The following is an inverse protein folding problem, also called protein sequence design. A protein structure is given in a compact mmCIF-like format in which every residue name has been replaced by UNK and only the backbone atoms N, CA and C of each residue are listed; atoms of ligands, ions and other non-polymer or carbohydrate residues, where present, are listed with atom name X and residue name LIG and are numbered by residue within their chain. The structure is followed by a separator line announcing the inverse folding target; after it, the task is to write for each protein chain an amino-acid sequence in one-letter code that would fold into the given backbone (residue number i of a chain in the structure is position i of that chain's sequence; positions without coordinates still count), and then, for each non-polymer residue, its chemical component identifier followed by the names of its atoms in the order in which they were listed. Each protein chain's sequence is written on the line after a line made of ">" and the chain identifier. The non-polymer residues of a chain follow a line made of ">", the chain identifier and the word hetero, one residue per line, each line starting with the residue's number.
data_IF_854989338129
#
_entry.id   IF_854989338129
#
_cell.length_a   1.000
_cell.length_b   1.000
_cell.length_c   1.000
_cell.angle_alpha   90.00
_cell.angle_beta   90.00
_cell.angle_gamma   90.00
#
_symmetry.space_group_name_H-M   'P 1'
#
loop_
_entity.id
_entity.type
_entity.pdbx_description
1 polymer ?
#
# COMPACT_ATOMS: atom_id res chain seq x y z
N UNK A 1 -54.92 39.50 -37.50
CA UNK A 1 -54.86 39.34 -36.19
C UNK A 1 -53.58 38.02 -36.22
N UNK A 2 -52.62 38.26 -35.77
CA UNK A 2 -51.25 37.19 -35.86
C UNK A 2 -51.48 36.85 -34.11
N UNK A 3 -51.48 36.09 -33.88
CA UNK A 3 -51.01 35.22 -32.65
C UNK A 3 -49.76 34.78 -32.46
N UNK A 4 -48.84 34.81 -32.01
CA UNK A 4 -47.58 34.79 -32.06
C UNK A 4 -47.82 34.05 -30.93
N UNK A 5 -47.10 32.59 -30.52
CA UNK A 5 -47.03 31.63 -29.54
C UNK A 5 -45.61 31.30 -29.35
N UNK A 6 -45.47 32.24 -28.24
CA UNK A 6 -44.07 31.94 -27.62
C UNK A 6 -43.56 30.42 -27.08
N UNK A 7 -43.22 29.33 -27.70
CA UNK A 7 -42.56 28.44 -27.18
C UNK A 7 -41.30 28.74 -26.35
N UNK A 8 -41.47 28.03 -24.68
CA UNK A 8 -40.21 28.25 -23.88
C UNK A 8 -39.54 27.09 -23.55
N UNK A 9 -39.01 26.74 -24.43
CA UNK A 9 -38.32 25.29 -24.26
C UNK A 9 -37.51 25.28 -23.24
N UNK A 10 -37.59 24.74 -21.76
CA UNK A 10 -37.08 24.64 -20.58
C UNK A 10 -35.89 23.44 -20.84
N UNK A 11 -35.08 24.04 -21.27
CA UNK A 11 -33.43 22.99 -21.07
C UNK A 11 -33.20 22.23 -20.10
N UNK A 12 -33.81 21.21 -19.47
CA UNK A 12 -33.19 20.78 -18.33
C UNK A 12 -31.89 20.18 -18.37
N UNK A 13 -30.59 20.62 -17.86
CA UNK A 13 -29.58 20.56 -17.60
C UNK A 13 -28.87 19.21 -16.93
N UNK A 14 -29.09 17.94 -17.50
CA UNK A 14 -28.67 16.84 -16.39
C UNK A 14 -27.02 17.40 -16.43
N UNK A 15 -27.45 17.42 -14.78
CA UNK A 15 -26.14 17.31 -14.20
C UNK A 15 -25.85 15.90 -13.71
N UNK A 16 -24.99 15.32 -14.54
CA UNK A 16 -24.04 14.20 -14.82
C UNK A 16 -23.04 14.33 -13.05
N UNK A 17 -23.47 13.78 -12.20
CA UNK A 17 -22.65 13.80 -11.34
C UNK A 17 -21.30 12.87 -11.60
N UNK A 18 -20.16 13.55 -12.08
CA UNK A 18 -18.96 12.85 -11.97
C UNK A 18 -18.99 12.59 -10.54
N UNK A 19 -18.55 11.54 -9.91
CA UNK A 19 -17.70 11.22 -9.20
C UNK A 19 -16.15 11.85 -9.09
N UNK A 20 -15.69 12.36 -8.19
CA UNK A 20 -14.39 13.36 -8.39
C UNK A 20 -13.47 11.82 -8.74
N UNK A 21 -12.79 12.14 -9.66
CA UNK A 21 -11.56 11.26 -10.29
C UNK A 21 -10.81 11.14 -8.92
N UNK A 22 -10.55 9.83 -8.19
CA UNK A 22 -10.00 9.77 -7.06
C UNK A 22 -8.58 9.50 -7.78
N UNK A 23 -7.73 10.49 -7.92
CA UNK A 23 -6.08 10.68 -8.50
C UNK A 23 -5.44 10.12 -7.32
N UNK A 24 -5.70 8.73 -6.89
CA UNK A 24 -5.29 7.90 -5.74
C UNK A 24 -3.94 8.02 -6.19
N UNK A 25 -2.58 8.93 -5.39
CA UNK A 25 -1.48 8.49 -5.79
C UNK A 25 -0.90 7.10 -5.76
N UNK A 26 -0.72 6.67 -7.56
CA UNK A 26 0.00 5.33 -7.56
C UNK A 26 1.35 5.19 -7.05
N UNK A 27 1.71 4.60 -6.12
CA UNK A 27 3.33 4.64 -6.12
C UNK A 27 3.52 3.17 -6.76
N UNK A 28 3.98 3.84 -8.24
CA UNK A 28 5.12 2.46 -9.17
C UNK A 28 6.47 2.82 -8.85
N UNK A 29 6.93 1.26 -9.12
CA UNK A 29 8.39 1.02 -8.98
C UNK A 29 9.07 1.95 -7.54
N UNK A 30 8.21 1.62 -6.08
CA UNK A 30 9.22 2.06 -5.14
C UNK A 30 9.70 1.30 -4.34
N UNK A 31 10.19 1.33 -2.98
CA UNK A 31 10.60 0.65 -2.19
C UNK A 31 10.16 1.07 -1.08
N UNK A 32 9.44 -0.39 0.00
CA UNK A 32 8.90 -0.13 1.19
C UNK A 32 9.78 -0.41 2.48
N UNK A 33 10.06 0.14 2.85
CA UNK A 33 11.14 0.47 4.39
C UNK A 33 10.35 -0.16 5.37
N UNK A 34 11.13 -0.62 6.18
CA UNK A 34 10.93 -0.88 7.49
C UNK A 34 10.89 0.41 8.40
N UNK A 35 10.05 0.45 9.31
CA UNK A 35 10.53 1.98 9.74
C UNK A 35 11.47 0.96 11.35
N UNK A 36 11.23 0.20 12.04
CA UNK A 36 11.55 -0.77 12.81
C UNK A 36 13.37 -0.67 13.04
N UNK A 37 13.68 -1.42 11.56
CA UNK A 37 15.55 -1.20 10.81
C UNK A 37 16.08 -0.36 10.18
N UNK A 38 15.08 0.02 9.10
CA UNK A 38 15.43 0.43 7.74
C UNK A 38 15.59 -0.20 6.63
N UNK A 39 15.24 -1.50 7.15
CA UNK A 39 15.62 -2.43 5.78
C UNK A 39 14.16 -2.26 4.83
N UNK A 40 14.70 -2.59 3.90
CA UNK A 40 13.56 -3.07 2.84
C UNK A 40 13.26 -4.31 1.70
N UNK A 41 11.81 -4.24 1.96
CA UNK A 41 11.23 -5.48 1.69
C UNK A 41 12.05 -6.37 0.28
N UNK A 42 12.08 -7.24 0.08
CA UNK A 42 12.70 -7.98 -1.14
C UNK A 42 12.07 -9.53 -0.95
N UNK A 43 12.16 -10.06 -2.41
CA UNK A 43 12.00 -11.56 -2.48
C UNK A 43 14.00 -11.89 -2.27
N UNK A 44 13.63 -12.86 -1.50
CA UNK A 44 14.82 -13.71 -0.94
C UNK A 44 15.69 -14.04 -2.56
N UNK A 45 16.98 -14.37 -2.12
CA UNK A 45 17.78 -14.65 -3.69
C UNK A 45 17.45 -13.94 -4.89
N UNK A 46 18.08 -14.55 -6.03
CA UNK A 46 18.06 -13.70 -7.44
C UNK A 46 16.85 -14.69 -8.33
N UNK A 47 16.51 -15.73 -8.20
CA UNK A 47 15.53 -16.61 -8.48
C UNK A 47 14.45 -16.30 -8.14
N UNK A 48 13.66 -15.84 -8.70
CA UNK A 48 11.85 -15.71 -7.91
C UNK A 48 10.95 -16.44 -8.82
N UNK A 49 9.91 -17.25 -8.34
CA UNK A 49 9.07 -18.03 -8.19
C UNK A 49 8.17 -18.50 -6.93
N UNK A 50 6.82 -18.89 -7.70
CA UNK A 50 5.53 -19.06 -6.53
C UNK A 50 6.43 -19.19 -5.13
N UNK A 51 5.90 -18.94 -4.06
CA UNK A 51 6.68 -19.48 -2.52
C UNK A 51 7.84 -18.77 -2.56
N UNK A 52 8.46 -17.99 -2.96
CA UNK A 52 9.95 -17.23 -3.18
C UNK A 52 9.45 -16.44 -1.70
N UNK A 53 10.12 -17.04 -0.09
CA UNK A 53 10.25 -15.89 0.70
C UNK A 53 10.53 -14.33 0.76
N UNK A 54 9.67 -13.55 1.12
CA UNK A 54 10.29 -12.22 1.10
C UNK A 54 10.97 -11.95 2.61
N UNK A 55 11.96 -11.23 2.32
CA UNK A 55 12.82 -10.65 3.40
C UNK A 55 12.94 -9.12 3.71
N UNK A 56 13.84 -8.93 4.22
CA UNK A 56 14.45 -7.66 4.71
C UNK A 56 16.00 -7.06 4.55
N UNK A 57 16.12 -6.31 3.39
CA UNK A 57 17.53 -6.00 3.19
C UNK A 57 18.07 -4.55 3.36
N UNK A 58 19.39 -3.97 2.78
CA UNK A 58 19.52 -2.70 2.76
C UNK A 58 18.81 -2.16 1.35
N UNK A 59 18.11 -1.07 1.85
CA UNK A 59 17.09 -0.42 0.59
C UNK A 59 18.19 -0.38 -0.49
N UNK A 60 19.31 0.02 -0.74
CA UNK A 60 19.87 0.06 -1.97
C UNK A 60 20.35 -1.10 -3.18
N UNK A 61 19.59 -2.15 -2.25
CA UNK A 61 19.93 -4.00 -2.65
C UNK A 61 18.31 -4.49 -3.13
N UNK A 62 17.74 -3.56 -2.66
CA UNK A 62 16.40 -4.65 -2.42
C UNK A 62 15.83 -3.66 -3.48
N UNK A 63 14.60 -5.38 -3.97
CA UNK A 63 13.52 -5.11 -5.14
C UNK A 63 12.17 -3.96 -4.86
N UNK A 64 11.75 -3.44 -6.02
CA UNK A 64 11.02 -2.26 -6.43
C UNK A 64 9.58 -3.27 -6.06
N UNK A 65 8.69 -2.26 -5.80
CA UNK A 65 7.11 -2.40 -5.56
C UNK A 65 6.46 -1.72 -5.99
N UNK A 66 5.12 -2.48 -7.05
CA UNK A 66 3.97 -1.49 -6.76
C UNK A 66 2.42 -1.35 -5.83
N UNK A 67 2.40 -0.27 -5.27
CA UNK A 67 1.47 0.09 -3.84
C UNK A 67 0.62 1.21 -4.33
N UNK A 68 -0.50 1.25 -3.84
CA UNK A 68 -1.52 2.22 -4.05
C UNK A 68 -2.78 2.66 -2.91
N UNK A 69 -2.96 3.91 -2.46
CA UNK A 69 -3.62 3.67 -1.16
C UNK A 69 -5.32 3.21 -1.65
N UNK A 70 -5.52 3.22 -0.92
CA UNK A 70 -6.79 1.89 -1.01
C UNK A 70 -6.46 0.38 -1.15
N UNK A 71 -7.75 -0.45 -0.94
CA UNK A 71 -7.47 -2.08 -1.13
C UNK A 71 -6.71 -2.00 -2.48
N UNK A 72 -6.13 -3.30 -2.58
CA UNK A 72 -5.57 -3.89 -3.72
C UNK A 72 -4.25 -4.53 -2.96
N UNK A 73 -3.44 -5.42 -4.38
CA UNK A 73 -2.61 -5.91 -4.29
C UNK A 73 -0.99 -5.30 -5.08
N UNK A 74 -0.04 -5.83 -3.64
CA UNK A 74 0.87 -4.74 -4.00
C UNK A 74 2.54 -5.91 -4.81
N UNK A 75 2.38 -5.20 -5.44
CA UNK A 75 3.08 -6.16 -6.78
C UNK A 75 4.32 -5.89 -7.13
N UNK A 76 4.94 -7.09 -7.18
CA UNK A 76 6.37 -6.64 -7.81
C UNK A 76 6.94 -6.02 -8.78
N UNK A 77 7.60 -4.92 -9.18
CA UNK A 77 7.37 -4.21 -9.95
C UNK A 77 8.12 -4.98 -11.08
N UNK A 78 7.93 -4.72 -12.12
CA UNK A 78 7.83 -5.77 -13.75
C UNK A 78 7.20 -7.10 -13.71
N UNK A 79 6.51 -7.16 -13.09
CA UNK A 79 6.28 -8.99 -12.81
C UNK A 79 4.73 -8.95 -12.50
N UNK A 80 4.39 -10.53 -12.50
CA UNK A 80 3.18 -10.28 -11.96
C UNK A 80 2.83 -11.14 -10.54
N UNK A 81 3.93 -11.37 -9.77
CA UNK A 81 4.08 -11.60 -8.48
C UNK A 81 3.48 -10.91 -7.63
N UNK A 82 2.52 -10.82 -6.60
CA UNK A 82 2.38 -9.75 -5.63
C UNK A 82 2.89 -11.10 -4.40
N UNK A 83 2.91 -9.30 -3.27
CA UNK A 83 3.21 -9.66 -1.84
C UNK A 83 1.79 -10.71 -1.42
N UNK A 84 2.01 -11.89 -0.95
CA UNK A 84 1.63 -12.53 -0.13
C UNK A 84 1.46 -12.93 1.52
N UNK A 85 0.37 -13.13 1.63
CA UNK A 85 0.61 -13.31 3.55
C UNK A 85 0.22 -14.87 3.64
N UNK A 86 0.60 -15.52 2.77
CA UNK A 86 0.02 -16.85 3.20
C UNK A 86 -1.82 -17.04 3.42
N UNK A 87 -1.74 -17.73 4.55
CA UNK A 87 -3.43 -17.37 5.12
C UNK A 87 -3.70 -16.10 5.11
N UNK A 88 -2.69 -15.45 6.08
CA UNK A 88 -3.51 -13.84 6.10
C UNK A 88 -4.36 -13.96 7.99
N UNK A 89 -4.32 -14.80 8.37
CA UNK A 89 -4.91 -15.07 9.88
C UNK A 89 -4.49 -15.19 10.75
N UNK A 90 -3.26 -15.46 10.73
CA UNK A 90 -2.33 -15.76 12.41
C UNK A 90 -0.92 -15.09 12.37
N UNK A 91 -0.55 -14.38 13.73
CA UNK A 91 0.56 -14.15 13.64
C UNK A 91 1.73 -14.43 13.27
N UNK A 92 2.74 -14.36 13.18
CA UNK A 92 3.99 -14.42 12.64
C UNK A 92 4.05 -15.60 11.38
N UNK A 93 3.41 -15.04 10.29
CA UNK A 93 3.10 -16.07 9.53
C UNK A 93 3.82 -15.31 7.73
N UNK A 94 4.85 -16.19 7.90
CA UNK A 94 6.33 -15.17 6.88
C UNK A 94 5.41 -15.14 5.34
N UNK A 95 5.81 -13.37 5.16
CA UNK A 95 4.80 -13.52 3.35
C UNK A 95 5.92 -13.84 2.05
N UNK A 96 5.37 -13.87 1.02
CA UNK A 96 6.18 -14.28 0.12
C UNK A 96 6.14 -13.83 -0.93
N UNK A 97 6.37 -14.16 -2.14
CA UNK A 97 5.79 -13.94 -3.44
C UNK A 97 4.78 -15.34 -4.13
N UNK A 98 3.78 -14.96 -4.85
CA UNK A 98 3.26 -15.61 -5.22
C UNK A 98 2.26 -14.70 -6.76
N UNK A 99 1.90 -15.75 -7.88
CA UNK A 99 0.95 -14.77 -8.84
C UNK A 99 -0.26 -14.35 -8.07
N UNK A 100 -0.21 -13.54 -8.57
CA UNK A 100 -1.25 -12.09 -8.25
C UNK A 100 -2.24 -12.47 -9.01
N UNK A 101 -3.58 -12.75 -8.07
CA UNK A 101 -5.37 -13.06 -8.68
C UNK A 101 -5.85 -12.03 -8.02
N UNK A 102 -6.55 -11.08 -8.79
CA UNK A 102 -7.97 -10.35 -8.04
C UNK A 102 -8.54 -10.71 -7.18
N UNK A 103 -8.66 -10.52 -6.11
CA UNK A 103 -9.93 -10.77 -5.00
C UNK A 103 -9.14 -11.76 -4.30
N UNK A 104 -7.77 -12.29 -4.01
CA UNK A 104 -7.67 -13.39 -3.40
C UNK A 104 -7.18 -12.60 -1.72
N UNK A 105 -7.67 -12.77 -0.71
CA UNK A 105 -7.93 -12.12 0.92
C UNK A 105 -6.26 -11.85 1.12
N UNK A 106 -5.62 -12.90 0.78
CA UNK A 106 -3.92 -12.93 1.49
C UNK A 106 -2.88 -11.96 0.38
N UNK A 107 -3.88 -11.39 -1.00
CA UNK A 107 -3.03 -10.52 -1.41
C UNK A 107 -3.55 -9.24 -2.05
N UNK A 108 -4.37 -8.88 -1.00
CA UNK A 108 -5.34 -7.68 -1.13
C UNK A 108 -4.97 -6.55 0.05
N UNK A 109 -4.17 -5.91 0.31
CA UNK A 109 -3.55 -4.98 0.99
C UNK A 109 -4.10 -3.64 1.03
N UNK A 110 -4.07 -3.04 2.11
CA UNK A 110 -4.57 -1.46 2.47
C UNK A 110 -3.71 -0.60 3.16
N UNK A 111 -3.24 0.48 2.28
CA UNK A 111 -2.04 1.14 2.28
C UNK A 111 -3.32 2.40 3.57
N UNK A 112 -2.88 2.15 4.68
CA UNK A 112 -3.10 2.84 5.73
C UNK A 112 -2.54 4.46 5.78
N UNK A 113 -3.73 5.61 6.19
CA UNK A 113 -2.68 6.65 6.85
C UNK A 113 -1.57 6.93 7.54
N UNK A 114 -1.85 5.75 8.41
CA UNK A 114 -0.77 5.66 9.37
C UNK A 114 0.19 5.23 8.76
N UNK A 115 0.81 4.84 7.88
CA UNK A 115 1.73 4.03 7.42
C UNK A 115 1.72 2.49 7.46
N UNK A 116 0.47 1.44 7.61
CA UNK A 116 0.38 0.15 7.74
C UNK A 116 0.12 -0.41 6.48
N UNK A 117 0.77 -1.54 6.36
CA UNK A 117 0.17 -2.26 4.99
C UNK A 117 -0.63 -3.28 5.98
N UNK A 118 -2.31 -3.38 5.81
CA UNK A 118 -3.05 -4.49 6.34
C UNK A 118 -3.46 -4.76 5.10
N UNK A 119 -4.21 -5.94 5.56
CA UNK A 119 -4.95 -6.79 4.90
C UNK A 119 -6.58 -6.40 5.11
N UNK A 120 -6.85 -5.99 3.73
CA UNK A 120 -7.98 -5.69 3.59
C UNK A 120 -9.29 -6.62 3.74
N UNK A 121 -10.45 -5.98 5.00
CA UNK A 121 -11.21 -7.34 5.62
C UNK A 121 -10.92 -8.11 6.55
N UNK A 122 -9.07 -8.03 6.90
CA UNK A 122 -8.73 -9.13 8.02
C UNK A 122 -8.37 -8.10 9.03
N UNK A 123 -7.62 -8.52 9.88
CA UNK A 123 -7.30 -7.77 11.47
C UNK A 123 -5.66 -7.97 11.16
N UNK A 124 -4.81 -8.89 10.43
CA UNK A 124 -3.54 -8.75 10.20
C UNK A 124 -2.98 -7.68 9.46
N UNK A 125 -1.56 -7.14 10.03
CA UNK A 125 -0.61 -6.21 9.39
C UNK A 125 0.69 -6.55 8.58
N UNK A 126 1.47 -6.02 7.84
CA UNK A 126 2.35 -6.65 7.70
C UNK A 126 3.64 -6.35 8.36
N UNK A 127 4.19 -6.72 9.67
CA UNK A 127 4.77 -7.04 10.57
C UNK A 127 6.64 -7.08 10.14
N UNK A 128 7.19 -5.94 10.13
CA UNK A 128 8.79 -6.78 10.72
C UNK A 128 9.49 -7.09 11.76
N UNK A 129 9.03 -8.19 11.69
CA UNK A 129 9.45 -9.50 12.77
C UNK A 129 10.92 -9.86 13.16
N UNK A 130 11.38 -10.50 14.62
CA UNK A 130 12.72 -10.54 14.54
C UNK A 130 13.15 -11.53 13.90
N UNK A 131 12.57 -12.27 13.02
CA UNK A 131 13.32 -13.03 11.99
C UNK A 131 12.64 -12.40 10.29
N UNK A 132 12.28 -11.43 9.92
CA UNK A 132 12.17 -10.72 8.95
C UNK A 132 10.14 -10.39 8.83
N UNK A 133 9.95 -9.94 7.66
CA UNK A 133 8.69 -9.68 7.42
C UNK A 133 7.44 -10.52 7.29
N UNK A 134 6.60 -10.49 8.10
CA UNK A 134 5.54 -11.43 8.64
C UNK A 134 4.58 -10.43 8.87
N UNK A 135 3.01 -11.68 9.21
CA UNK A 135 1.44 -10.77 9.44
C UNK A 135 1.94 -11.10 10.56
N UNK A 136 1.40 -9.50 11.32
CA UNK A 136 0.89 -9.82 13.06
C UNK A 136 -0.59 -9.24 12.93
N UNK A 137 -1.27 -9.54 14.17
CA UNK A 137 -2.30 -8.73 14.85
C UNK A 137 -1.71 -7.28 14.61
N UNK A 138 -2.81 -6.59 13.35
CA UNK A 138 -2.76 -4.95 13.75
C UNK A 138 -3.03 -4.59 15.07
N UNK A 139 -2.04 -3.39 15.61
CA UNK A 139 -1.82 -3.10 17.15
C UNK A 139 -1.42 -1.37 16.73
N UNK A 140 -1.95 -0.81 17.15
CA UNK A 140 -2.01 0.84 17.70
C UNK A 140 -0.73 1.06 18.02
N UNK A 141 0.08 2.22 17.77
CA UNK A 141 0.95 1.91 18.05
C UNK A 141 2.50 0.95 18.16
N UNK A 142 2.20 -0.34 17.66
CA UNK A 142 3.14 -0.95 16.86
C UNK A 142 4.09 -0.29 16.06
N UNK A 143 5.66 0.00 16.20
CA UNK A 143 6.28 0.74 15.06
C UNK A 143 6.51 -0.62 14.12
N UNK A 144 6.58 -2.12 14.60
CA UNK A 144 6.68 -2.77 13.95
C UNK A 144 6.18 -2.70 12.45
N UNK A 145 4.93 -2.02 12.41
CA UNK A 145 4.45 -2.68 11.34
C UNK A 145 4.24 -1.08 10.61
N UNK A 146 4.85 -0.35 11.32
CA UNK A 146 5.19 1.08 10.05
C UNK A 146 5.73 0.48 8.64
N UNK A 147 5.67 1.02 7.67
CA UNK A 147 6.37 0.83 6.50
C UNK A 147 6.21 2.08 5.56
N UNK A 148 7.73 2.85 5.15
CA UNK A 148 7.65 4.03 4.57
C UNK A 148 7.98 3.43 3.06
N UNK A 149 6.67 4.59 1.99
CA UNK A 149 6.82 4.44 0.81
C UNK A 149 7.62 5.05 -0.11
N UNK A 150 8.90 4.43 -0.18
CA UNK A 150 10.37 5.46 -0.85
C UNK A 150 10.13 5.63 -2.40
N UNK A 151 10.02 6.86 -2.76
CA UNK A 151 10.00 7.25 -4.16
C UNK A 151 11.37 7.78 -4.62
N UNK A 152 11.61 7.41 -6.02
CA UNK A 152 12.72 8.73 -6.81
C UNK A 152 13.81 8.01 -6.14
N UNK A 153 15.18 9.20 -5.97
CA UNK A 153 15.85 9.41 -5.32
C UNK A 153 16.39 8.98 -3.92
N UNK A 154 15.31 8.71 -3.20
CA UNK A 154 15.11 8.88 -1.70
C UNK A 154 15.81 7.03 -1.10
N UNK A 155 16.60 7.15 -2.16
CA UNK A 155 17.29 5.64 -1.68
C UNK A 155 18.43 6.31 -1.02
N UNK A 156 18.42 5.72 0.34
CA UNK A 156 18.83 6.64 1.63
C UNK A 156 18.63 7.53 1.78
N UNK A 157 17.81 7.85 1.92
CA UNK A 157 17.62 8.68 3.06
C UNK A 157 16.97 7.60 4.74
N UNK A 158 18.33 8.53 5.42
CA UNK A 158 18.27 7.83 6.40
C UNK A 158 16.26 7.17 7.21
N UNK A 159 15.54 6.71 7.64
CA UNK A 159 14.30 6.79 8.12
C UNK A 159 14.36 8.39 9.20
N UNK A 160 14.08 9.37 8.76
CA UNK A 160 13.84 9.81 9.48
C UNK A 160 12.77 9.83 10.31
N UNK A 161 13.09 9.54 11.64
CA UNK A 161 12.30 9.96 12.93
C UNK A 161 11.51 11.07 12.04
N UNK A 162 10.08 11.54 11.72
CA UNK A 162 9.80 12.62 11.21
C UNK A 162 9.46 12.72 13.13
N UNK A 163 9.75 14.11 13.60
CA UNK A 163 9.42 14.73 14.72
C UNK A 163 8.10 14.44 14.74
N UNK A 164 8.33 13.86 15.98
CA UNK A 164 6.76 13.57 16.54
C UNK A 164 4.90 14.49 15.56
N UNK A 165 4.38 14.54 15.71
CA UNK A 165 3.68 15.92 15.13
C UNK A 165 3.52 16.70 16.65
N UNK A 166 4.06 17.54 16.57
CA UNK A 166 4.07 18.95 17.50
C UNK A 166 2.55 19.03 17.67
N UNK A 167 1.83 18.85 18.65
CA UNK A 167 0.41 18.53 18.59
C UNK A 167 0.81 20.15 18.97
N UNK A 168 0.06 20.70 17.93
CA UNK A 168 -0.67 22.31 17.83
C UNK A 168 -1.37 22.64 19.43
N UNK A 169 -0.54 22.89 20.25
CA UNK A 169 -0.29 23.75 21.63
C UNK A 169 -1.34 25.14 20.97
N UNK A 170 -3.06 24.76 21.21
CA UNK A 170 -3.84 25.90 21.48
C UNK A 170 -3.17 26.09 22.66
N UNK A 171 -2.24 28.05 21.82
CA UNK A 171 -3.13 29.32 22.60
C UNK A 171 -3.48 30.39 21.38
#
# INVERSE_FOLDING_TARGET
>A
MIFAYLFVLATSLLAVLASPLDLNKRYTSVRIQSYRDGKCLTPSGSAWTNGTPVVAVNCSQAARWNINPGSGSVILYGTNYALDAGLGTQNNEGVKLWTSYPGLFQQTWYLTNDNRIALSGGNQCLDEGLNGPQTYQCTTGNTNQIWYILQGNNLGATPVPLPHPVSSAAV
#
